data_IF_534591620932
#
_entry.id   IF_534591620932
#
_cell.length_a   1.000
_cell.length_b   1.000
_cell.length_c   1.000
_cell.angle_alpha   90.00
_cell.angle_beta   90.00
_cell.angle_gamma   90.00
#
_symmetry.space_group_name_H-M   'P 1'
#
loop_
_entity.id
_entity.type
_entity.pdbx_description
1 polymer ?
#
# COMPACT_ATOMS: atom_id res chain seq x y z
N UNK A 1 -11.83 8.31 8.08
CA UNK A 1 -11.34 6.80 7.65
C UNK A 1 -10.23 7.03 9.12
N UNK A 2 -10.39 5.93 9.63
CA UNK A 2 -9.75 5.59 11.17
C UNK A 2 -8.27 5.29 10.44
N UNK A 3 -6.89 5.70 10.79
CA UNK A 3 -5.55 4.51 10.39
C UNK A 3 -5.42 3.71 10.90
N UNK A 4 -5.61 2.77 9.94
CA UNK A 4 -5.35 1.51 11.06
C UNK A 4 -3.63 1.42 11.20
N UNK A 5 -3.49 1.18 12.47
CA UNK A 5 -2.07 0.67 12.82
C UNK A 5 -1.50 -0.63 12.09
N UNK A 6 -0.03 -0.94 10.96
CA UNK A 6 0.01 -1.75 10.99
C UNK A 6 0.55 -3.01 12.14
N UNK A 7 0.01 -4.40 12.01
CA UNK A 7 0.14 -5.26 13.02
C UNK A 7 -0.64 -4.69 14.16
N UNK A 8 -2.17 -4.39 14.02
CA UNK A 8 -3.11 -3.93 15.13
C UNK A 8 -3.26 -5.43 15.94
N UNK A 9 -2.78 -6.51 15.63
CA UNK A 9 -2.93 -7.45 16.34
C UNK A 9 -1.92 -8.37 17.02
N UNK A 10 -0.51 -7.28 16.95
CA UNK A 10 0.28 -7.61 17.86
C UNK A 10 0.67 -6.41 19.36
N UNK A 11 0.94 -6.39 20.33
CA UNK A 11 0.78 -5.84 21.52
C UNK A 11 2.00 -4.99 21.72
N UNK A 12 3.39 -5.56 20.90
CA UNK A 12 4.73 -5.49 21.20
C UNK A 12 5.40 -4.48 20.07
N UNK A 13 5.84 -3.32 20.33
CA UNK A 13 6.77 -2.65 19.31
C UNK A 13 7.47 -3.33 18.71
N UNK A 14 8.66 -4.46 19.74
CA UNK A 14 9.72 -4.99 19.24
C UNK A 14 9.07 -6.84 18.54
N UNK A 15 8.16 -6.78 18.67
CA UNK A 15 7.79 -8.15 17.50
C UNK A 15 7.19 -7.30 16.07
N UNK A 16 6.67 -6.16 15.89
CA UNK A 16 6.65 -5.26 14.72
C UNK A 16 7.95 -4.80 13.66
N UNK A 17 8.59 -4.25 15.08
CA UNK A 17 10.42 -4.10 14.19
C UNK A 17 11.31 -5.30 13.77
N UNK A 18 10.84 -6.06 14.32
CA UNK A 18 11.24 -7.84 13.93
C UNK A 18 10.51 -8.23 12.71
N UNK A 19 9.16 -8.21 12.75
CA UNK A 19 8.41 -8.71 11.38
C UNK A 19 8.76 -7.65 10.13
N UNK A 20 9.34 -6.24 10.11
CA UNK A 20 9.67 -5.71 9.19
C UNK A 20 10.83 -6.02 8.90
N UNK A 21 12.04 -6.17 10.22
CA UNK A 21 13.39 -6.66 9.57
C UNK A 21 13.39 -7.96 8.66
N UNK A 22 12.52 -9.07 9.01
CA UNK A 22 12.45 -10.43 8.96
C UNK A 22 11.27 -10.24 7.12
N UNK A 23 11.22 -8.89 6.55
CA UNK A 23 10.70 -8.81 5.54
C UNK A 23 8.98 -9.03 5.60
N UNK A 24 8.80 -9.20 6.81
CA UNK A 24 7.23 -10.04 6.98
C UNK A 24 6.20 -8.90 6.92
N UNK A 25 5.45 -8.68 6.18
CA UNK A 25 4.84 -7.26 5.89
C UNK A 25 2.85 -7.81 6.88
N UNK A 26 2.28 -6.62 6.87
CA UNK A 26 1.07 -6.68 7.45
C UNK A 26 -0.05 -6.83 6.00
N UNK A 27 -1.10 -7.55 6.25
CA UNK A 27 -2.10 -7.73 5.24
C UNK A 27 -2.41 -6.25 4.84
N UNK A 28 -2.95 -6.15 3.51
CA UNK A 28 -3.29 -4.95 3.03
C UNK A 28 -4.29 -5.08 1.87
N UNK A 29 -4.91 -5.74 1.95
CA UNK A 29 -6.01 -6.48 1.31
C UNK A 29 -7.37 -5.60 1.92
N UNK A 30 -7.93 -5.30 0.86
CA UNK A 30 -8.87 -3.99 0.98
C UNK A 30 -8.28 -2.37 0.90
N UNK A 31 -7.64 -2.50 0.85
CA UNK A 31 -6.64 -1.22 0.80
C UNK A 31 -6.31 -0.57 -0.39
N UNK A 32 -6.98 0.60 -0.78
CA UNK A 32 -7.04 1.29 -2.22
C UNK A 32 -5.66 1.18 -2.79
N UNK A 33 -4.57 1.92 -2.51
CA UNK A 33 -2.87 1.72 -2.43
C UNK A 33 -2.44 0.77 -2.05
N UNK A 34 -2.57 -0.84 -2.00
CA UNK A 34 -1.91 -1.44 -1.43
C UNK A 34 -0.80 -2.47 -2.06
N UNK A 35 -1.39 -2.32 -3.27
CA UNK A 35 -0.29 -2.70 -4.48
C UNK A 35 1.09 -1.51 -4.47
N UNK A 36 1.18 -0.38 -3.90
CA UNK A 36 1.81 0.96 -3.98
C UNK A 36 2.58 0.60 -2.68
N UNK A 37 2.28 0.41 -1.42
CA UNK A 37 2.56 0.25 -0.07
C UNK A 37 3.18 -1.04 -0.24
N UNK A 38 3.02 -2.29 -0.76
CA UNK A 38 3.85 -3.47 -0.76
C UNK A 38 5.22 -3.33 -2.11
N UNK A 39 5.15 -2.84 -2.76
CA UNK A 39 5.75 -2.18 -3.30
C UNK A 39 7.33 -1.07 -2.19
N UNK A 40 6.92 -0.32 -2.10
CA UNK A 40 7.69 0.61 -1.04
C UNK A 40 8.19 -0.41 -0.02
N UNK A 41 7.73 -1.42 0.83
CA UNK A 41 8.05 -2.32 1.31
C UNK A 41 9.04 -3.06 0.93
N UNK A 42 8.86 -3.78 -0.57
CA UNK A 42 9.72 -4.41 -1.22
C UNK A 42 10.97 -3.81 -1.74
N UNK A 43 11.39 -2.78 -1.45
CA UNK A 43 12.63 -1.67 -1.82
C UNK A 43 12.31 -1.53 -3.63
N UNK A 44 11.23 -1.96 -4.00
CA UNK A 44 11.38 -2.13 -5.84
C UNK A 44 10.55 0.01 -6.34
N UNK A 45 10.88 0.42 -5.41
CA UNK A 45 10.81 2.06 -5.98
C UNK A 45 12.69 2.16 -5.33
N UNK A 46 13.38 3.26 -6.29
CA UNK A 46 14.88 3.31 -6.15
C UNK A 46 14.58 4.80 -5.51
N UNK A 47 13.28 5.79 -5.86
CA UNK A 47 13.20 7.01 -5.65
C UNK A 47 11.66 7.69 -5.22
N UNK A 48 11.67 8.65 -4.23
CA UNK A 48 10.36 9.00 -4.48
C UNK A 48 9.69 9.43 -5.42
N UNK A 49 10.47 9.66 -6.90
CA UNK A 49 10.03 10.09 -8.25
C UNK A 49 9.17 8.87 -8.79
N UNK A 50 9.55 7.82 -8.53
CA UNK A 50 9.39 6.33 -8.77
C UNK A 50 7.80 5.98 -8.05
N UNK A 51 7.79 6.21 -7.03
CA UNK A 51 6.36 6.24 -5.99
C UNK A 51 5.27 7.39 -6.68
N UNK A 52 5.75 8.46 -6.69
CA UNK A 52 4.61 9.23 -7.27
C UNK A 52 4.36 9.28 -8.67
N UNK A 53 5.01 8.41 -9.66
CA UNK A 53 4.76 8.36 -10.44
C UNK A 53 3.92 6.82 -10.75
N UNK A 54 4.22 5.85 -9.93
CA UNK A 54 3.50 4.66 -9.18
C UNK A 54 1.68 5.24 -9.34
N UNK A 55 1.77 5.92 -8.26
CA UNK A 55 0.20 6.60 -7.19
C UNK A 55 -0.52 7.52 -8.43
N UNK A 56 0.39 8.18 -9.53
CA UNK A 56 -0.36 9.01 -10.47
C UNK A 56 -1.03 7.67 -11.52
N UNK A 57 0.04 6.84 -12.15
CA UNK A 57 -1.08 5.80 -12.67
C UNK A 57 -2.07 5.21 -12.12
N UNK A 58 -1.89 4.78 -10.70
CA UNK A 58 -3.12 4.26 -10.35
C UNK A 58 -4.19 5.25 -9.77
N UNK A 59 -4.26 6.49 -9.84
CA UNK A 59 -5.01 7.86 -9.76
C UNK A 59 -6.00 7.65 -11.56
N UNK A 60 -5.08 7.16 -12.52
CA UNK A 60 -5.60 7.45 -14.21
C UNK A 60 -6.55 5.93 -13.94
N UNK A 61 -6.06 5.17 -13.57
CA UNK A 61 -6.62 3.86 -13.51
C UNK A 61 -8.37 3.68 -13.01
N UNK A 62 -8.06 3.93 -11.62
CA UNK A 62 -9.36 4.44 -10.98
C UNK A 62 -9.79 5.30 -11.98
N UNK A 63 -9.69 6.21 -12.11
CA UNK A 63 -10.55 7.51 -12.75
C UNK A 63 -11.14 7.12 -14.38
N UNK A 64 -10.31 5.70 -14.88
CA UNK A 64 -10.71 4.98 -16.05
C UNK A 64 -12.00 4.20 -15.56
N UNK A 65 -11.75 3.11 -14.24
CA UNK A 65 -12.92 2.49 -13.83
C UNK A 65 -14.40 3.25 -13.55
N UNK A 66 -13.73 4.14 -13.16
CA UNK A 66 -15.12 4.68 -12.33
C UNK A 66 -16.09 4.98 -13.93
N UNK A 67 -15.16 5.87 -14.72
CA UNK A 67 -15.84 6.00 -16.16
C UNK A 67 -17.20 4.84 -17.33
N UNK A 68 -16.08 3.86 -16.59
CA UNK A 68 -16.49 2.13 -17.56
C UNK A 68 -18.16 2.25 -16.61
N UNK A 69 -18.02 2.25 -15.12
CA UNK A 69 -18.70 1.72 -14.37
C UNK A 69 -20.39 2.56 -14.56
N UNK A 70 -20.31 3.83 -14.96
CA UNK A 70 -20.68 4.94 -14.89
C UNK A 70 -21.90 4.78 -16.55
N UNK A 71 -21.30 4.23 -17.17
CA UNK A 71 -21.35 4.04 -18.83
C UNK A 71 -22.73 2.55 -18.84
N UNK A 72 -22.80 1.88 -17.40
CA UNK A 72 -24.07 0.77 -17.92
C UNK A 72 -25.01 0.64 -17.28
#
# INVERSE_FOLDING_TARGET
MAWKVPFDNLKDDEEVEKNYADEKFPDITGLLVGTVIRSCWTEQFETAEDLRIALEAFKTDLDTDILERESI
#
